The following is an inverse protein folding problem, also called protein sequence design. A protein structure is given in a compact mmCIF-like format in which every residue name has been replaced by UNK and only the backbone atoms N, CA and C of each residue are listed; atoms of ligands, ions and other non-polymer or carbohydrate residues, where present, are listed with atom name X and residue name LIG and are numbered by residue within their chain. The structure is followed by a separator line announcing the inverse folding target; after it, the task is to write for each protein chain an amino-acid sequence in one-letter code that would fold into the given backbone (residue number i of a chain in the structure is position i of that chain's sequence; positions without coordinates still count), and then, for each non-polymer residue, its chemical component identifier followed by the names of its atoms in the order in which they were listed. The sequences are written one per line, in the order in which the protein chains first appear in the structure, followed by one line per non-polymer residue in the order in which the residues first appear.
data_IF_999296894507
#
_entry.id   IF_999296894507
#
_cell.length_a   1.000
_cell.length_b   1.000
_cell.length_c   1.000
_cell.angle_alpha   90.00
_cell.angle_beta   90.00
_cell.angle_gamma   90.00
#
_symmetry.space_group_name_H-M   'P 1'
#
loop_
_entity.id
_entity.type
_entity.pdbx_description
1 polymer ?
#
# COMPACT_ATOMS: atom_id res chain seq x y z
N UNK A 1 38.46 24.55 -61.18
CA UNK A 1 37.72 25.87 -59.69
C UNK A 1 37.13 25.40 -58.77
N UNK A 2 38.08 25.21 -57.17
CA UNK A 2 38.27 25.46 -56.55
C UNK A 2 37.54 26.74 -55.72
N UNK A 3 37.05 26.48 -54.30
CA UNK A 3 36.60 27.37 -53.10
C UNK A 3 34.96 26.82 -52.73
N UNK A 4 34.87 26.60 -51.86
CA UNK A 4 35.34 26.63 -50.52
C UNK A 4 34.48 26.30 -49.50
N UNK A 5 34.78 25.44 -48.64
CA UNK A 5 33.94 24.86 -47.36
C UNK A 5 33.13 25.98 -46.56
N UNK A 6 31.78 25.74 -45.87
CA UNK A 6 31.71 26.67 -44.25
C UNK A 6 30.69 25.85 -43.42
N UNK A 7 31.66 24.66 -42.93
CA UNK A 7 31.20 24.22 -41.62
C UNK A 7 31.01 25.42 -41.02
N UNK A 8 29.77 25.55 -40.73
CA UNK A 8 29.17 26.49 -39.36
C UNK A 8 29.68 25.78 -38.10
N UNK A 9 30.44 26.36 -37.69
CA UNK A 9 31.01 25.87 -35.95
C UNK A 9 29.92 26.29 -35.37
N UNK A 10 30.16 25.64 -34.40
CA UNK A 10 29.85 25.00 -32.87
C UNK A 10 29.99 26.20 -32.17
N UNK A 11 29.22 27.30 -31.60
CA UNK A 11 29.69 28.41 -30.62
C UNK A 11 28.43 29.05 -29.52
N UNK A 12 28.89 29.33 -28.70
CA UNK A 12 28.78 28.75 -27.17
C UNK A 12 27.70 29.25 -26.23
N UNK A 13 26.86 28.66 -25.50
CA UNK A 13 26.48 29.19 -24.02
C UNK A 13 24.79 29.10 -24.04
N UNK A 14 23.99 28.75 -24.71
CA UNK A 14 22.98 28.11 -24.77
C UNK A 14 22.73 27.05 -23.64
N UNK A 15 22.92 26.86 -22.21
CA UNK A 15 22.32 26.03 -21.32
C UNK A 15 21.46 26.57 -20.64
N UNK A 16 20.25 25.72 -21.19
CA UNK A 16 19.13 25.44 -20.57
C UNK A 16 19.12 25.61 -19.40
N UNK A 17 19.64 26.14 -18.74
CA UNK A 17 19.14 26.47 -16.89
C UNK A 17 17.97 25.30 -16.69
N UNK A 18 18.20 24.18 -16.28
CA UNK A 18 16.87 23.63 -15.42
C UNK A 18 16.58 24.56 -14.32
N UNK A 19 15.21 25.56 -14.96
CA UNK A 19 14.98 26.40 -13.48
C UNK A 19 13.70 25.19 -13.41
N UNK A 20 14.52 24.87 -11.96
CA UNK A 20 13.36 24.31 -11.06
C UNK A 20 12.24 25.13 -10.89
N UNK A 21 11.03 24.67 -10.80
CA UNK A 21 9.78 25.22 -11.40
C UNK A 21 8.29 24.50 -10.61
N UNK A 22 8.14 24.49 -9.82
CA UNK A 22 6.88 24.08 -9.04
C UNK A 22 6.76 22.39 -9.64
N UNK A 23 6.81 21.56 -8.13
CA UNK A 23 6.74 20.13 -8.18
C UNK A 23 5.12 19.86 -8.39
N UNK A 24 4.78 19.50 -9.46
CA UNK A 24 3.53 19.07 -9.89
C UNK A 24 3.30 17.74 -8.69
N UNK A 25 2.42 17.84 -8.02
CA UNK A 25 1.78 16.92 -7.12
C UNK A 25 1.81 15.47 -8.13
N UNK A 26 3.02 14.58 -8.28
CA UNK A 26 2.57 13.14 -8.54
C UNK A 26 1.42 12.95 -7.94
N UNK A 27 0.60 12.67 -8.20
CA UNK A 27 -0.79 11.86 -7.89
C UNK A 27 -0.44 10.53 -7.57
N UNK A 28 0.61 9.94 -6.46
CA UNK A 28 0.75 8.40 -7.15
C UNK A 28 -0.78 7.59 -7.05
N UNK A 29 -0.83 7.44 -7.89
CA UNK A 29 -2.54 6.81 -8.10
C UNK A 29 -2.04 5.78 -6.88
N UNK A 30 -3.15 5.52 -6.29
CA UNK A 30 -2.88 4.48 -5.36
C UNK A 30 -4.97 4.06 -5.51
N UNK A 31 -4.26 3.16 -5.99
CA UNK A 31 -5.75 2.31 -6.26
C UNK A 31 -6.17 1.55 -4.69
N UNK A 32 -7.25 1.20 -4.63
CA UNK A 32 -7.76 -0.02 -3.53
C UNK A 32 -8.41 -1.00 -4.44
N UNK A 33 -8.21 -2.10 -3.55
CA UNK A 33 -8.43 -3.06 -3.68
C UNK A 33 -9.29 -4.08 -2.57
N UNK A 34 -10.45 -4.91 -3.02
CA UNK A 34 -11.12 -5.37 -1.58
C UNK A 34 -11.24 -6.35 -1.95
N UNK A 35 -10.53 -7.02 -0.60
CA UNK A 35 -11.07 -8.78 -0.48
C UNK A 35 -11.95 -9.16 0.21
N UNK A 36 -13.58 -9.04 -0.15
CA UNK A 36 -14.16 -9.68 0.75
C UNK A 36 -14.33 -11.12 1.04
N UNK A 37 -13.89 -11.72 2.16
CA UNK A 37 -14.24 -13.05 2.44
C UNK A 37 -15.06 -13.30 3.34
N UNK A 38 -16.43 -14.78 3.13
CA UNK A 38 -17.06 -15.24 3.62
C UNK A 38 -17.24 -16.10 3.51
N UNK A 39 -17.37 -16.99 5.14
CA UNK A 39 -17.84 -18.40 5.24
C UNK A 39 -19.14 -19.15 4.19
N UNK A 40 -18.40 -20.48 3.61
CA UNK A 40 -19.34 -21.03 2.32
C UNK A 40 -21.21 -20.92 2.71
N UNK A 41 -21.74 -20.98 2.37
CA UNK A 41 -23.02 -21.42 2.38
C UNK A 41 -23.55 -22.47 3.47
N UNK A 42 -23.23 -23.64 3.40
CA UNK A 42 -23.15 -24.78 3.77
C UNK A 42 -22.10 -24.69 5.41
N UNK A 43 -21.79 -23.91 5.73
CA UNK A 43 -20.78 -23.74 6.76
C UNK A 43 -21.19 -22.83 7.56
N UNK A 44 -21.90 -23.22 9.10
CA UNK A 44 -22.18 -22.56 10.02
C UNK A 44 -21.19 -21.52 10.55
N UNK A 45 -21.52 -20.32 10.64
CA UNK A 45 -20.78 -19.10 11.30
C UNK A 45 -21.40 -18.78 12.43
N UNK A 46 -20.75 -19.27 13.94
CA UNK A 46 -21.00 -19.13 14.75
C UNK A 46 -21.20 -17.61 15.59
N UNK A 47 -20.41 -16.38 15.03
CA UNK A 47 -20.17 -15.41 15.09
C UNK A 47 -21.69 -14.68 14.43
N UNK A 48 -22.11 -14.67 13.08
CA UNK A 48 -22.93 -14.32 13.02
C UNK A 48 -24.17 -15.37 13.50
N UNK A 49 -24.23 -16.51 14.04
CA UNK A 49 -25.54 -16.49 14.88
C UNK A 49 -25.28 -15.96 16.07
N UNK A 50 -24.28 -15.53 16.68
CA UNK A 50 -24.45 -14.72 17.99
C UNK A 50 -25.07 -13.26 17.45
N UNK A 51 -24.47 -12.58 16.67
CA UNK A 51 -25.09 -11.61 16.30
C UNK A 51 -26.55 -11.32 15.82
N UNK A 52 -26.88 -12.37 15.62
CA UNK A 52 -28.31 -12.73 14.80
C UNK A 52 -29.03 -12.99 16.06
N UNK A 53 -28.80 -14.04 17.37
CA UNK A 53 -29.56 -13.89 18.37
C UNK A 53 -29.19 -12.13 19.64
N UNK A 54 -28.58 -11.85 19.72
CA UNK A 54 -28.67 -10.39 19.82
C UNK A 54 -29.79 -9.88 19.47
N UNK A 55 -29.51 -9.24 17.77
CA UNK A 55 -30.34 -8.39 16.93
C UNK A 55 -31.60 -9.04 17.62
N UNK A 56 -32.15 -10.45 17.98
CA UNK A 56 -33.55 -10.88 17.72
C UNK A 56 -33.83 -9.84 19.26
N UNK A 57 -33.19 -10.33 20.16
CA UNK A 57 -32.87 -9.96 22.06
C UNK A 57 -33.43 -8.21 22.33
N UNK A 58 -32.86 -7.67 21.25
CA UNK A 58 -32.75 -6.13 20.72
C UNK A 58 -33.74 -5.39 20.48
N UNK A 59 -34.78 -6.68 19.70
CA UNK A 59 -36.26 -6.57 19.13
C UNK A 59 -36.33 -6.29 17.90
N UNK A 60 -34.95 -6.59 17.69
CA UNK A 60 -35.35 -6.86 15.55
C UNK A 60 -35.41 -8.21 14.91
N UNK A 61 -36.58 -7.96 14.63
CA UNK A 61 -37.27 -9.27 14.41
C UNK A 61 -36.72 -9.66 12.56
N UNK A 62 -36.58 -10.96 12.43
CA UNK A 62 -36.59 -11.34 10.93
C UNK A 62 -35.35 -11.41 10.35
N UNK A 63 -34.22 -10.43 11.30
CA UNK A 63 -32.87 -10.51 10.91
C UNK A 63 -32.09 -11.78 11.07
N UNK A 64 -31.17 -11.90 9.38
CA UNK A 64 -30.25 -13.38 9.85
C UNK A 64 -28.70 -12.59 9.35
N UNK A 65 -28.12 -12.70 10.06
CA UNK A 65 -26.91 -12.02 9.85
C UNK A 65 -25.27 -13.19 9.68
N UNK A 66 -24.70 -13.33 8.81
CA UNK A 66 -23.60 -13.40 8.33
C UNK A 66 -22.47 -12.72 8.78
N UNK A 67 -21.18 -13.15 9.22
CA UNK A 67 -20.51 -12.44 9.20
C UNK A 67 -18.84 -12.83 8.35
N UNK A 68 -17.86 -11.86 7.91
CA UNK A 68 -17.29 -12.54 7.33
C UNK A 68 -16.03 -11.13 7.57
N UNK A 69 -14.38 -11.29 6.61
CA UNK A 69 -13.71 -10.55 7.13
C UNK A 69 -13.42 -9.66 5.46
N UNK A 70 -13.54 -8.32 5.36
CA UNK A 70 -12.77 -7.52 4.87
C UNK A 70 -11.38 -7.52 4.65
N UNK A 71 -10.51 -6.81 3.91
CA UNK A 71 -9.62 -6.95 3.47
C UNK A 71 -9.13 -5.35 2.89
N UNK A 72 -8.54 -4.35 2.83
CA UNK A 72 -8.39 -3.33 2.16
C UNK A 72 -7.02 -2.90 1.79
N UNK A 73 -6.69 -3.67 0.68
CA UNK A 73 -5.17 -3.20 -0.19
C UNK A 73 -4.86 -2.36 -0.91
N UNK A 74 -4.16 -1.74 -0.50
CA UNK A 74 -3.52 -0.10 -1.16
C UNK A 74 -2.62 -0.80 -2.03
N UNK A 75 -2.52 -0.48 -3.23
CA UNK A 75 -1.73 -0.93 -4.66
C UNK A 75 -1.14 0.76 -4.70
N UNK A 76 0.04 0.67 -5.30
CA UNK A 76 0.87 1.43 -6.04
C UNK A 76 0.85 1.67 -7.34
N UNK A 77 0.40 2.67 -7.69
CA UNK A 77 -0.03 3.14 -9.72
C UNK A 77 -1.11 2.17 -9.97
N UNK A 78 -1.24 1.83 -11.19
CA UNK A 78 -2.47 0.81 -11.61
C UNK A 78 -2.66 -0.06 -11.31
N UNK A 79 -3.89 -0.73 -11.06
CA UNK A 79 -4.11 -2.16 -11.09
C UNK A 79 -4.29 -2.41 -12.30
N UNK A 80 -2.92 -3.40 -12.63
CA UNK A 80 -3.06 -4.19 -13.83
C UNK A 80 -3.47 -5.58 -13.86
N UNK A 81 -3.82 -5.89 -14.44
CA UNK A 81 -4.37 -7.58 -14.61
C UNK A 81 -3.37 -8.80 -13.66
N UNK A 82 -1.89 -8.14 -13.81
CA UNK A 82 -0.79 -9.12 -13.13
C UNK A 82 -1.29 -9.16 -11.77
N UNK A 83 -1.71 -7.65 -10.93
CA UNK A 83 -1.26 -7.29 -10.26
C UNK A 83 -2.39 -7.66 -9.28
N UNK A 84 -3.70 -7.86 -10.46
CA UNK A 84 -4.99 -8.48 -9.50
C UNK A 84 -4.59 -9.72 -9.15
N UNK A 85 -4.04 -10.61 -10.44
CA UNK A 85 -3.92 -12.16 -9.91
C UNK A 85 -2.91 -12.29 -8.80
N UNK A 86 -1.78 -11.64 -8.52
CA UNK A 86 -1.20 -11.29 -7.32
C UNK A 86 -1.95 -11.51 -5.73
N UNK A 87 -2.71 -10.28 -6.04
CA UNK A 87 -3.89 -10.26 -4.51
C UNK A 87 -4.89 -11.62 -4.65
N UNK A 88 -5.20 -11.90 -6.32
CA UNK A 88 -6.02 -13.38 -6.01
C UNK A 88 -5.32 -14.56 -5.32
N UNK A 89 -4.49 -14.80 -5.83
CA UNK A 89 -3.08 -15.33 -5.03
C UNK A 89 -3.04 -15.38 -3.63
N UNK A 90 -2.70 -14.36 -3.09
CA UNK A 90 -2.68 -13.68 -1.54
C UNK A 90 -3.68 -14.04 -1.26
N UNK A 91 -4.89 -13.65 -1.64
CA UNK A 91 -6.64 -14.03 -0.88
C UNK A 91 -6.46 -15.64 -1.22
N UNK A 92 -5.97 -16.70 -1.70
CA UNK A 92 -6.01 -17.94 -1.48
C UNK A 92 -5.57 -18.66 -0.66
N UNK A 93 -3.59 -18.21 -0.64
CA UNK A 93 -2.91 -18.71 0.07
C UNK A 93 -3.11 -18.01 1.95
N UNK A 94 -3.46 -17.08 1.77
CA UNK A 94 -3.52 -16.84 2.98
C UNK A 94 -4.23 -15.77 3.93
N UNK A 95 -5.55 -14.73 3.27
CA UNK A 95 -6.42 -13.89 3.59
C UNK A 95 -7.77 -15.09 3.71
N UNK A 96 -8.41 -15.70 3.04
CA UNK A 96 -8.89 -16.88 2.66
C UNK A 96 -8.83 -18.57 3.49
N UNK A 97 -9.15 -19.36 4.09
CA UNK A 97 -9.30 -20.68 4.47
C UNK A 97 -10.20 -21.30 3.11
N UNK A 98 -9.73 -21.75 2.40
CA UNK A 98 -10.21 -22.14 0.48
C UNK A 98 -11.08 -23.10 0.87
N UNK A 99 -10.52 -24.01 2.45
CA UNK A 99 -12.07 -25.59 2.62
C UNK A 99 -13.36 -24.74 2.84
N UNK A 100 -13.49 -23.80 3.94
CA UNK A 100 -14.44 -23.31 4.91
C UNK A 100 -15.11 -22.18 4.25
N UNK A 101 -13.94 -21.15 3.82
CA UNK A 101 -14.75 -19.92 2.96
C UNK A 101 -14.70 -19.66 1.50
N UNK A 102 -14.68 -18.76 1.00
CA UNK A 102 -15.37 -18.17 -0.09
C UNK A 102 -14.72 -16.64 -0.63
N UNK A 103 -13.62 -16.58 -1.30
CA UNK A 103 -13.51 -15.03 -1.10
C UNK A 103 -13.92 -13.87 -2.70
N UNK A 104 -13.98 -12.85 -2.45
CA UNK A 104 -14.56 -11.99 -3.86
C UNK A 104 -13.56 -10.79 -3.75
N UNK A 105 -12.79 -10.61 -4.77
CA UNK A 105 -11.76 -9.52 -5.15
C UNK A 105 -12.38 -8.29 -6.19
N UNK A 106 -12.66 -7.41 -5.83
CA UNK A 106 -13.06 -5.41 -6.31
C UNK A 106 -11.98 -4.69 -6.70
N UNK A 107 -11.72 -4.40 -7.22
CA UNK A 107 -11.35 -3.05 -7.51
C UNK A 107 -12.26 -1.80 -6.52
N UNK A 108 -11.79 -1.06 -5.86
CA UNK A 108 -12.39 0.12 -5.41
C UNK A 108 -11.64 1.49 -5.90
N UNK A 109 -12.54 2.27 -7.30
CA UNK A 109 -12.33 3.43 -7.39
C UNK A 109 -12.18 4.65 -6.69
N UNK A 110 -11.31 4.80 -5.82
CA UNK A 110 -11.31 5.78 -4.50
C UNK A 110 -10.73 7.00 -5.70
N UNK A 111 -11.19 8.47 -5.85
CA UNK A 111 -11.19 9.39 -6.63
C UNK A 111 -9.99 10.14 -5.52
N UNK A 112 -8.53 10.36 -6.02
CA UNK A 112 -7.73 11.03 -5.91
C UNK A 112 -7.06 11.15 -4.07
N UNK A 113 -6.32 10.27 -3.23
CA UNK A 113 -6.27 10.86 -2.38
C UNK A 113 -4.82 11.35 -2.37
N UNK A 114 -4.76 12.97 -2.20
CA UNK A 114 -3.75 13.89 -2.21
C UNK A 114 -3.04 13.20 -0.93
N UNK A 115 -2.16 12.83 -1.24
CA UNK A 115 -0.57 12.56 -0.18
C UNK A 115 0.27 14.18 -0.80
N UNK A 116 0.37 15.07 0.33
CA UNK A 116 1.35 16.09 0.50
C UNK A 116 2.30 15.28 0.80
N UNK A 117 3.19 15.00 0.09
CA UNK A 117 4.80 14.56 0.60
C UNK A 117 5.41 15.48 0.98
N UNK A 118 5.60 15.43 2.50
CA UNK A 118 6.34 16.41 3.24
C UNK A 118 8.07 16.26 3.11
N UNK A 119 8.38 17.32 2.68
CA UNK A 119 9.85 17.87 1.96
C UNK A 119 10.95 16.35 2.72
N UNK A 120 12.25 15.83 1.93
CA UNK A 120 13.06 15.32 2.54
C UNK A 120 14.02 16.46 3.30
N UNK A 121 13.95 15.79 4.88
CA UNK A 121 14.52 17.01 6.05
C UNK A 121 16.24 16.22 5.45
N UNK A 122 16.76 17.30 4.64
CA UNK A 122 17.98 17.73 5.17
C UNK A 122 18.45 17.18 7.30
N UNK A 123 18.89 16.57 7.36
CA UNK A 123 19.54 16.60 8.82
C UNK A 123 20.95 16.07 8.00
N UNK A 124 21.50 17.49 8.47
CA UNK A 124 23.06 17.63 8.04
C UNK A 124 24.04 16.84 9.83
N UNK A 125 24.90 16.24 9.84
CA UNK A 125 25.68 15.49 10.44
C UNK A 125 25.75 16.77 11.60
N UNK A 126 25.48 16.33 13.03
CA UNK A 126 26.90 16.40 14.10
C UNK A 126 27.29 15.71 14.31
N UNK A 127 28.91 15.33 14.66
CA UNK A 127 29.27 14.30 15.41
C UNK A 127 29.17 14.48 16.78
N UNK A 128 29.21 13.36 17.06
CA UNK A 128 28.83 13.04 18.75
C UNK A 128 30.11 12.12 19.20
N UNK A 129 31.09 13.05 19.77
CA UNK A 129 32.42 12.51 20.44
C UNK A 129 32.02 10.69 21.35
N UNK A 130 32.74 10.03 21.07
CA UNK A 130 32.33 8.81 21.89
C UNK A 130 32.31 8.69 23.21
N UNK A 131 31.11 8.08 24.17
CA UNK A 131 31.48 7.69 25.17
C UNK A 131 31.39 6.43 25.67
N UNK A 132 32.92 6.23 25.69
CA UNK A 132 33.41 4.75 26.18
C UNK A 132 32.91 4.26 27.20
N UNK A 133 31.82 2.96 26.79
CA UNK A 133 31.78 2.35 27.91
C UNK A 133 31.96 1.03 28.45
N UNK A 134 33.76 1.22 29.00
CA UNK A 134 34.23 0.00 29.30
C UNK A 134 33.85 -0.31 30.99
N UNK A 135 33.31 -1.89 30.79
CA UNK A 135 33.92 -2.73 31.96
C UNK A 135 32.59 -2.59 32.61
N UNK A 136 32.02 -3.62 33.37
CA UNK A 136 32.51 -5.40 33.22
C UNK A 136 31.24 -6.06 33.47
N UNK A 137 32.16 -7.35 33.06
CA UNK A 137 31.51 -9.02 33.27
C UNK A 137 31.73 -9.29 34.41
N UNK A 138 30.71 -9.69 35.29
CA UNK A 138 31.39 -11.03 36.63
C UNK A 138 29.82 -11.79 36.38
N UNK A 139 29.79 -12.99 36.82
CA UNK A 139 29.03 -14.11 37.18
C UNK A 139 28.21 -13.76 38.23
N UNK A 140 26.86 -14.69 37.85
CA UNK A 140 26.76 -15.93 38.94
C UNK A 140 25.65 -16.97 38.61
N UNK A 141 25.75 -18.34 38.64
CA UNK A 141 25.14 -19.23 38.94
C UNK A 141 24.53 -19.65 39.77
N UNK A 142 23.10 -19.68 39.96
CA UNK A 142 22.23 -20.55 40.65
C UNK A 142 20.68 -20.91 40.44
#
# INVERSE_FOLDING_TARGET
MQSTSNLCRAGPGWRAKAALGAGVPRIRAMARVVVDVMPKPEILDPQGKAVTGALGRLGFSGLAVRQGKRFEIEVDGEVTPDRLADIERAAETLLANTVIETYDVRVETDVAGTVDEAAPTAQGGTDHPGHDVDHLNEETTA
#
